data_IF_041182245402
#
_entry.id   IF_041182245402
#
_cell.length_a   1.000
_cell.length_b   1.000
_cell.length_c   1.000
_cell.angle_alpha   90.00
_cell.angle_beta   90.00
_cell.angle_gamma   90.00
#
_symmetry.space_group_name_H-M   'P 1'
#
loop_
_entity.id
_entity.type
_entity.pdbx_description
1 polymer ?
#
# COMPACT_ATOMS: atom_id res chain seq x y z
N UNK A 1 -25.99 -3.98 -13.67
CA UNK A 1 -27.15 -4.96 -13.36
C UNK A 1 -26.77 -6.24 -12.57
N UNK A 2 -25.67 -6.92 -12.29
CA UNK A 2 -25.19 -7.62 -11.92
C UNK A 2 -25.14 -7.29 -10.25
N UNK A 3 -24.45 -6.37 -9.90
CA UNK A 3 -24.01 -5.86 -8.84
C UNK A 3 -25.08 -5.19 -8.08
N UNK A 4 -25.71 -4.94 -8.67
CA UNK A 4 -27.65 -4.73 -8.26
C UNK A 4 -28.09 -5.69 -7.99
N UNK A 5 -28.27 -6.91 -8.50
CA UNK A 5 -29.02 -7.83 -7.82
C UNK A 5 -28.07 -8.89 -6.73
N UNK A 6 -26.76 -8.93 -6.65
CA UNK A 6 -25.85 -8.74 -5.51
C UNK A 6 -26.15 -8.30 -4.08
N UNK A 7 -26.28 -7.06 -4.47
CA UNK A 7 -26.84 -6.23 -3.42
C UNK A 7 -28.83 -6.17 -2.80
N UNK A 8 -29.28 -6.24 -3.74
CA UNK A 8 -30.72 -6.32 -3.32
C UNK A 8 -30.82 -8.47 -3.20
N UNK A 9 -30.10 -8.99 -4.22
CA UNK A 9 -30.19 -10.28 -3.47
C UNK A 9 -28.89 -11.01 -2.68
N UNK A 10 -29.48 -12.03 -2.10
CA UNK A 10 -28.93 -12.96 -1.23
C UNK A 10 -27.65 -13.84 -1.81
N UNK A 11 -27.33 -14.06 -2.95
CA UNK A 11 -26.67 -14.98 -3.67
C UNK A 11 -25.28 -14.53 -3.94
N UNK A 12 -24.89 -15.66 -2.81
CA UNK A 12 -23.79 -15.73 -2.35
C UNK A 12 -23.41 -17.30 -1.70
N UNK A 13 -21.87 -17.45 -1.44
CA UNK A 13 -21.90 -18.45 -0.74
C UNK A 13 -21.37 -17.62 0.91
N UNK A 14 -22.21 -18.38 1.71
CA UNK A 14 -22.00 -18.06 3.10
C UNK A 14 -21.45 -18.78 3.95
N UNK A 15 -20.81 -18.39 4.93
CA UNK A 15 -19.86 -19.33 6.61
C UNK A 15 -21.02 -19.03 7.22
N UNK A 16 -20.15 -21.02 7.95
CA UNK A 16 -20.85 -20.89 9.16
C UNK A 16 -20.51 -20.28 10.06
N UNK A 17 -21.28 -20.28 11.56
CA UNK A 17 -20.25 -19.76 13.08
C UNK A 17 -19.12 -20.17 12.73
N UNK A 18 -18.40 -21.20 12.96
CA UNK A 18 -17.29 -21.88 13.33
C UNK A 18 -16.42 -21.56 11.58
N UNK A 19 -16.85 -20.81 11.06
CA UNK A 19 -15.92 -19.99 9.82
C UNK A 19 -15.74 -21.08 8.84
N UNK A 20 -16.70 -22.47 8.68
CA UNK A 20 -16.21 -22.99 7.43
C UNK A 20 -17.63 -22.50 6.84
N UNK A 21 -16.93 -22.68 5.17
CA UNK A 21 -18.23 -22.73 3.82
C UNK A 21 -19.07 -23.86 4.11
N UNK A 22 -20.03 -22.83 3.67
CA UNK A 22 -21.59 -23.90 3.40
C UNK A 22 -21.20 -23.91 2.06
N UNK A 23 -21.51 -25.19 1.67
CA UNK A 23 -20.95 -25.67 0.22
C UNK A 23 -22.94 -25.53 -1.01
N UNK A 24 -23.56 -25.42 -0.35
CA UNK A 24 -24.94 -25.11 -1.00
C UNK A 24 -25.23 -23.46 -0.78
N UNK A 25 -24.96 -22.92 -2.11
CA UNK A 25 -25.08 -21.70 -2.45
C UNK A 25 -26.28 -20.96 -2.45
N UNK A 26 -26.29 -19.92 -1.79
CA UNK A 26 -27.54 -19.03 -2.48
C UNK A 26 -28.31 -18.85 -3.86
N UNK A 27 -28.87 -19.39 -4.03
CA UNK A 27 -29.13 -18.62 -5.87
C UNK A 27 -30.08 -17.74 -6.13
N UNK A 28 -31.26 -17.87 -5.36
CA UNK A 28 -32.44 -16.80 -5.26
C UNK A 28 -32.30 -15.54 -4.41
N UNK A 29 -32.74 -14.36 -4.21
CA UNK A 29 -33.41 -13.30 -4.33
C UNK A 29 -34.26 -13.09 -2.73
N UNK A 30 -34.29 -12.26 -2.42
CA UNK A 30 -35.24 -11.51 -1.19
C UNK A 30 -36.64 -11.44 -2.12
N UNK A 31 -36.33 -11.09 -3.41
CA UNK A 31 -37.69 -10.99 -3.95
C UNK A 31 -38.48 -12.42 -4.77
N UNK A 32 -37.89 -13.04 -5.32
CA UNK A 32 -37.83 -14.33 -5.52
C UNK A 32 -38.26 -15.70 -4.38
N UNK A 33 -38.11 -15.03 -3.33
CA UNK A 33 -38.14 -15.80 -2.19
C UNK A 33 -36.92 -16.73 -1.68
N UNK A 34 -36.89 -16.67 -0.29
CA UNK A 34 -35.40 -18.19 0.11
C UNK A 34 -36.52 -19.04 1.44
N UNK A 35 -35.96 -20.02 0.63
CA UNK A 35 -36.10 -21.06 2.13
C UNK A 35 -36.13 -20.66 3.47
N UNK A 36 -36.57 -21.19 4.58
CA UNK A 36 -36.36 -20.91 5.79
C UNK A 36 -34.86 -21.06 6.51
N UNK A 37 -34.18 -22.53 5.66
CA UNK A 37 -32.83 -22.11 6.26
C UNK A 37 -31.58 -21.26 5.38
N UNK A 38 -32.20 -20.93 4.52
CA UNK A 38 -31.41 -20.40 3.48
C UNK A 38 -31.70 -18.26 4.45
N UNK A 39 -32.70 -18.18 4.59
CA UNK A 39 -33.23 -16.91 5.39
C UNK A 39 -32.50 -16.69 6.64
N UNK A 40 -31.92 -18.36 7.38
CA UNK A 40 -31.23 -18.04 8.79
C UNK A 40 -29.52 -18.19 8.54
N UNK A 41 -29.61 -18.90 7.42
CA UNK A 41 -27.69 -18.79 7.17
C UNK A 41 -27.82 -16.88 6.41
N UNK A 42 -28.66 -16.54 6.19
CA UNK A 42 -28.45 -14.98 5.35
C UNK A 42 -28.72 -14.11 6.64
N UNK A 43 -29.54 -14.37 7.79
CA UNK A 43 -29.30 -13.62 8.69
C UNK A 43 -28.29 -13.80 9.33
N UNK A 44 -27.32 -14.89 9.94
CA UNK A 44 -26.28 -15.05 10.75
C UNK A 44 -25.32 -14.27 9.93
N UNK A 45 -24.97 -14.36 8.33
CA UNK A 45 -23.99 -13.70 7.90
C UNK A 45 -24.20 -12.18 7.92
N UNK A 46 -25.29 -12.07 7.51
CA UNK A 46 -25.46 -10.10 7.98
C UNK A 46 -25.32 -9.90 9.56
N UNK A 47 -25.93 -10.72 10.17
CA UNK A 47 -25.04 -10.10 11.58
C UNK A 47 -23.60 -9.99 11.68
N UNK A 48 -23.26 -10.94 11.30
CA UNK A 48 -21.73 -11.50 11.86
C UNK A 48 -20.90 -9.94 10.57
N UNK A 49 -21.47 -9.67 9.26
CA UNK A 49 -20.95 -8.61 8.60
C UNK A 49 -20.83 -7.00 9.63
N UNK A 50 -21.96 -6.88 10.30
CA UNK A 50 -21.82 -5.89 11.01
C UNK A 50 -20.83 -6.03 11.78
N UNK A 51 -21.32 -7.04 12.77
CA UNK A 51 -20.16 -6.79 14.20
C UNK A 51 -18.76 -6.85 13.34
N UNK A 52 -18.51 -7.51 12.45
CA UNK A 52 -17.11 -7.34 12.32
C UNK A 52 -16.53 -5.81 11.73
N UNK A 53 -17.97 -5.19 11.01
CA UNK A 53 -17.68 -3.91 10.58
C UNK A 53 -17.11 -2.81 11.85
N UNK A 54 -18.33 -2.99 13.04
CA UNK A 54 -17.64 -2.24 14.15
C UNK A 54 -16.44 -2.43 14.59
N UNK A 55 -15.93 -3.95 14.79
CA UNK A 55 -14.81 -4.26 15.46
C UNK A 55 -13.45 -3.76 14.39
N UNK A 56 -13.90 -3.89 13.03
CA UNK A 56 -12.57 -3.27 12.18
C UNK A 56 -12.69 -1.59 12.69
N UNK A 57 -13.57 -1.12 12.71
CA UNK A 57 -13.53 0.56 12.98
C UNK A 57 -13.15 0.63 14.13
N UNK A 58 -13.10 -0.12 15.29
CA UNK A 58 -12.48 0.37 16.67
C UNK A 58 -11.05 -0.11 16.22
N UNK A 59 -11.04 -1.08 15.75
CA UNK A 59 -9.40 -1.36 15.61
C UNK A 59 -8.45 -0.56 14.17
N UNK A 60 -8.94 -0.09 13.49
CA UNK A 60 -8.70 1.41 12.97
C UNK A 60 -8.72 2.56 13.51
N UNK A 61 -9.42 3.04 14.14
CA UNK A 61 -9.22 4.04 15.05
C UNK A 61 -8.00 3.64 16.23
N UNK A 62 -8.01 2.91 16.83
CA UNK A 62 -6.69 2.99 17.71
C UNK A 62 -5.35 2.71 17.01
N UNK A 63 -5.33 1.90 15.86
CA UNK A 63 -4.40 1.94 14.91
C UNK A 63 -3.48 3.64 14.60
N UNK A 64 -4.91 4.12 14.20
CA UNK A 64 -4.31 5.52 13.72
C UNK A 64 -4.32 6.25 14.92
N UNK A 65 -4.36 6.25 15.89
CA UNK A 65 -4.23 6.54 17.33
C UNK A 65 -3.19 6.75 17.60
N UNK A 66 -2.37 5.15 17.99
CA UNK A 66 -0.85 4.60 18.11
C UNK A 66 -0.21 5.59 17.49
N UNK A 67 -0.33 5.57 15.77
CA UNK A 67 0.19 6.05 14.55
C UNK A 67 0.39 7.94 14.93
N UNK A 68 -0.57 8.25 15.21
CA UNK A 68 -0.55 10.12 15.34
C UNK A 68 0.45 9.79 16.51
N UNK A 69 0.31 8.87 17.73
CA UNK A 69 1.19 9.11 18.95
C UNK A 69 2.46 9.19 18.52
N UNK A 70 3.00 8.00 17.92
CA UNK A 70 4.49 8.03 17.33
C UNK A 70 4.79 8.69 16.47
N UNK A 71 4.49 9.29 15.82
CA UNK A 71 4.69 9.72 14.21
C UNK A 71 4.64 11.56 13.99
N UNK A 72 3.81 12.43 15.22
CA UNK A 72 3.70 13.51 15.45
C UNK A 72 4.92 14.62 15.12
N UNK A 73 5.76 14.01 15.64
CA UNK A 73 6.96 14.62 15.88
C UNK A 73 8.05 14.12 14.80
N UNK A 74 7.68 13.77 13.77
CA UNK A 74 8.54 13.49 12.77
C UNK A 74 8.42 15.05 11.37
N UNK A 75 9.43 15.17 11.45
CA UNK A 75 9.38 16.33 10.30
C UNK A 75 10.47 15.74 10.00
N UNK A 76 10.79 16.93 8.51
CA UNK A 76 12.00 17.02 7.44
C UNK A 76 12.96 17.59 7.87
N UNK A 77 14.20 17.18 8.60
CA UNK A 77 15.32 18.34 9.50
C UNK A 77 16.43 18.73 8.04
N UNK A 78 16.63 17.72 7.04
CA UNK A 78 17.96 18.34 6.52
C UNK A 78 17.63 17.81 5.16
N UNK A 79 18.31 18.49 4.04
CA UNK A 79 18.29 17.68 2.79
C UNK A 79 19.07 16.67 2.63
N UNK A 80 19.82 16.03 2.92
CA UNK A 80 20.71 14.61 3.56
C UNK A 80 21.57 14.45 4.21
N UNK A 81 21.37 12.95 4.79
CA UNK A 81 21.63 12.50 5.68
C UNK A 81 23.02 11.54 5.35
N UNK A 82 23.20 11.63 4.29
CA UNK A 82 24.34 11.36 3.70
C UNK A 82 24.46 9.53 3.89
N UNK A 83 23.70 8.93 4.02
CA UNK A 83 23.67 7.61 4.36
C UNK A 83 23.54 6.96 3.07
N UNK A 84 24.22 5.62 3.04
CA UNK A 84 24.78 4.74 1.43
C UNK A 84 23.78 4.01 2.05
N UNK A 85 23.17 3.20 2.88
CA UNK A 85 22.05 2.48 3.29
C UNK A 85 20.55 3.01 2.51
N UNK A 86 20.17 1.81 1.89
CA UNK A 86 18.44 1.59 1.33
C UNK A 86 18.06 0.01 1.41
N UNK A 87 16.74 0.22 0.89
CA UNK A 87 16.36 -1.37 0.58
C UNK A 87 15.96 -1.26 -0.61
N UNK A 88 16.33 -2.35 -0.86
CA UNK A 88 15.96 -3.30 -2.63
C UNK A 88 14.64 -3.35 -2.89
N UNK A 89 14.25 -2.91 -3.42
CA UNK A 89 13.00 -2.68 -4.02
C UNK A 89 12.31 -3.97 -5.41
N UNK A 90 11.76 -4.85 -4.79
CA UNK A 90 11.26 -5.65 -6.41
C UNK A 90 9.55 -5.96 -6.59
N UNK A 91 9.85 -5.92 -7.38
CA UNK A 91 7.62 -6.13 -7.96
C UNK A 91 7.12 -7.26 -6.75
N UNK A 92 5.89 -6.90 -6.25
CA UNK A 92 5.69 -8.17 -5.15
C UNK A 92 4.74 -9.34 -6.75
N UNK A 93 4.48 -10.33 -6.14
CA UNK A 93 4.65 -11.62 -6.60
C UNK A 93 3.73 -12.35 -6.01
N UNK A 94 2.23 -13.01 -6.39
CA UNK A 94 1.42 -13.75 -5.69
C UNK A 94 1.08 -14.91 -6.35
N UNK A 95 1.06 -15.82 -5.95
CA UNK A 95 0.46 -17.24 -7.20
C UNK A 95 1.04 -16.76 -8.55
N UNK A 96 2.17 -16.30 -9.15
CA UNK A 96 2.59 -16.13 -10.38
C UNK A 96 1.68 -15.08 -10.84
N UNK A 97 1.19 -14.17 -10.23
CA UNK A 97 0.42 -12.77 -10.90
C UNK A 97 1.21 -12.05 -9.63
N UNK A 98 1.62 -10.57 -11.39
CA UNK A 98 2.10 -9.41 -10.30
C UNK A 98 1.13 -8.93 -9.58
N UNK A 99 0.99 -8.97 -8.45
CA UNK A 99 0.12 -8.04 -7.39
C UNK A 99 0.28 -6.29 -7.60
N UNK A 100 1.74 -6.12 -7.35
CA UNK A 100 2.32 -4.76 -7.22
C UNK A 100 3.35 -4.48 -8.59
N UNK A 101 3.63 -3.85 -9.18
CA UNK A 101 4.88 -3.87 -10.34
C UNK A 101 6.01 -2.62 -9.72
N UNK A 102 7.17 -3.11 -9.80
CA UNK A 102 8.06 -2.37 -9.65
C UNK A 102 7.99 -0.83 -9.86
N UNK A 103 7.39 -0.49 -10.80
CA UNK A 103 7.02 0.87 -11.33
C UNK A 103 6.29 1.63 -10.00
N UNK A 104 5.38 1.01 -9.80
CA UNK A 104 4.24 1.74 -8.33
C UNK A 104 4.98 1.83 -7.07
N UNK A 105 6.02 0.98 -6.78
CA UNK A 105 6.86 0.76 -5.14
C UNK A 105 7.80 1.88 -5.64
N UNK A 106 8.86 1.89 -6.73
CA UNK A 106 9.81 3.16 -6.53
C UNK A 106 9.34 4.37 -7.05
N UNK A 107 7.89 4.88 -7.62
CA UNK A 107 7.84 5.95 -8.45
C UNK A 107 7.40 7.02 -6.94
N UNK A 108 8.27 8.03 -6.87
CA UNK A 108 8.72 9.22 -6.05
C UNK A 108 10.01 9.11 -5.26
N UNK A 109 10.69 7.85 -5.21
CA UNK A 109 11.32 7.63 -4.65
C UNK A 109 12.51 8.00 -4.69
N UNK A 110 13.99 7.98 -4.10
CA UNK A 110 15.31 8.65 -4.64
C UNK A 110 16.11 7.45 -4.38
N UNK A 111 17.00 7.08 -5.35
CA UNK A 111 17.81 6.38 -5.74
C UNK A 111 18.84 5.86 -4.67
N UNK A 112 19.12 5.06 -4.27
CA UNK A 112 20.17 5.09 -3.06
C UNK A 112 21.79 4.38 -3.47
N UNK A 113 21.74 3.56 -4.51
CA UNK A 113 22.86 3.31 -5.62
C UNK A 113 22.53 3.85 -6.73
N UNK A 114 23.76 3.08 -8.05
CA UNK A 114 23.56 3.68 -9.33
C UNK A 114 22.67 2.50 -9.95
N UNK A 115 22.18 2.41 -10.66
CA UNK A 115 21.39 1.57 -11.58
C UNK A 115 21.67 0.88 -12.91
N UNK A 116 22.13 -0.05 -12.75
CA UNK A 116 22.64 -0.49 -14.32
C UNK A 116 21.79 -1.11 -15.31
N UNK A 117 21.90 -1.33 -16.64
CA UNK A 117 21.52 -2.20 -17.67
C UNK A 117 21.41 -3.75 -17.14
N UNK A 118 20.44 -4.65 -17.50
CA UNK A 118 20.85 -6.31 -17.33
C UNK A 118 21.94 -6.28 -18.44
N UNK A 119 23.25 -6.66 -18.44
CA UNK A 119 24.13 -6.95 -19.04
C UNK A 119 25.19 -5.96 -19.78
N UNK A 120 25.23 -4.60 -18.68
CA UNK A 120 25.63 -3.50 -19.00
C UNK A 120 26.22 -3.15 -17.61
N UNK A 121 27.57 -3.00 -17.27
CA UNK A 121 27.65 -2.39 -15.71
C UNK A 121 28.67 -1.42 -15.97
N UNK A 122 29.04 -1.06 -17.31
CA UNK A 122 29.78 0.48 -17.38
C UNK A 122 28.80 1.60 -17.25
N UNK A 123 27.90 1.84 -17.89
CA UNK A 123 27.06 3.32 -17.89
C UNK A 123 26.21 2.93 -17.37
N UNK A 124 25.91 3.92 -15.74
CA UNK A 124 24.62 3.60 -14.99
C UNK A 124 23.61 4.14 -16.05
N UNK A 125 21.96 3.60 -16.06
CA UNK A 125 20.91 4.56 -16.39
C UNK A 125 20.43 5.65 -15.38
N UNK A 126 20.65 5.28 -14.47
CA UNK A 126 19.90 5.79 -13.05
C UNK A 126 21.53 6.42 -12.32
N UNK A 127 21.84 7.33 -12.25
CA UNK A 127 22.82 7.84 -10.89
C UNK A 127 22.32 7.87 -9.45
N UNK A 128 23.06 7.58 -8.63
CA UNK A 128 22.33 7.92 -7.40
C UNK A 128 22.01 8.93 -6.84
N UNK A 129 21.21 9.20 -5.80
CA UNK A 129 20.52 10.74 -5.51
C UNK A 129 19.51 11.10 -6.52
N UNK A 130 19.16 10.29 -7.76
CA UNK A 130 18.25 10.72 -8.59
C UNK A 130 16.95 10.99 -8.31
N UNK A 131 16.03 11.86 -8.30
CA UNK A 131 14.29 11.53 -7.93
C UNK A 131 14.24 10.52 -8.95
N UNK A 132 13.37 9.56 -8.89
CA UNK A 132 12.72 8.39 -10.11
C UNK A 132 11.16 9.38 -9.85
N UNK A 133 10.70 9.89 -10.91
CA UNK A 133 10.07 10.44 -11.64
C UNK A 133 9.35 9.44 -12.78
N UNK A 134 8.28 9.63 -13.01
CA UNK A 134 7.02 9.15 -14.32
C UNK A 134 8.04 8.55 -15.09
N UNK A 135 8.90 9.57 -15.68
CA UNK A 135 9.80 9.53 -16.88
C UNK A 135 10.75 8.25 -16.61
N UNK A 136 11.70 8.55 -15.51
CA UNK A 136 12.51 7.41 -14.95
C UNK A 136 11.94 6.37 -14.81
N UNK A 137 10.98 6.05 -14.46
CA UNK A 137 10.11 5.06 -14.28
C UNK A 137 9.75 4.19 -14.91
N UNK A 138 9.37 4.60 -16.23
CA UNK A 138 9.26 4.68 -17.77
C UNK A 138 10.72 4.06 -17.98
N UNK A 139 11.54 5.08 -18.10
CA UNK A 139 12.76 4.10 -18.82
C UNK A 139 13.32 3.15 -18.16
N UNK A 140 12.96 2.15 -16.97
CA UNK A 140 13.71 1.79 -16.06
C UNK A 140 12.88 0.49 -16.58
N UNK A 141 11.65 0.44 -16.74
CA UNK A 141 10.70 -0.54 -17.41
C UNK A 141 11.03 -0.98 -18.27
N UNK A 142 10.99 0.06 -19.50
CA UNK A 142 11.55 -0.57 -20.59
C UNK A 142 12.68 -0.97 -21.01
N UNK A 143 13.96 -0.66 -19.96
CA UNK A 143 15.08 -1.29 -19.81
C UNK A 143 15.25 -2.75 -18.79
N UNK A 144 13.79 -3.10 -18.73
CA UNK A 144 13.73 -4.46 -18.03
C UNK A 144 14.31 -4.53 -16.46
N UNK A 145 14.65 -3.05 -16.08
CA UNK A 145 15.56 -3.69 -14.27
C UNK A 145 14.42 -4.72 -13.39
N UNK A 146 14.44 -5.16 -12.82
CA UNK A 146 14.05 -6.41 -12.04
C UNK A 146 13.81 -5.52 -10.68
N UNK A 147 15.26 -5.15 -10.21
CA UNK A 147 15.39 -4.47 -8.31
C UNK A 147 16.24 -3.19 -8.57
N UNK A 148 15.56 -2.26 -7.65
CA UNK A 148 16.20 -1.07 -7.33
C UNK A 148 16.74 -0.72 -6.09
N UNK A 149 17.52 -0.30 -5.81
CA UNK A 149 17.79 -0.07 -4.42
C UNK A 149 17.65 1.87 -4.05
N UNK A 150 16.71 1.79 -3.26
CA UNK A 150 16.06 3.14 -3.20
C UNK A 150 16.04 3.87 -1.66
N UNK A 151 16.52 4.87 -1.07
CA UNK A 151 16.47 5.28 0.05
C UNK A 151 14.94 5.51 0.35
N UNK A 152 14.89 4.94 1.87
CA UNK A 152 14.11 5.13 2.69
C UNK A 152 13.96 5.57 3.93
N UNK A 153 12.99 6.03 4.14
CA UNK A 153 12.66 7.20 5.76
C UNK A 153 13.28 5.83 7.14
N UNK A 154 13.26 4.62 7.25
CA UNK A 154 13.53 3.96 7.94
C UNK A 154 14.98 3.04 7.78
N UNK A 155 15.95 3.70 6.82
CA UNK A 155 17.08 3.68 6.57
C UNK A 155 17.66 5.13 6.87
N UNK A 156 17.01 6.38 7.26
CA UNK A 156 17.54 7.50 7.47
C UNK A 156 18.88 7.61 8.63
N UNK A 157 19.75 8.04 8.68
CA UNK A 157 20.85 7.89 9.59
C UNK A 157 20.51 9.70 10.22
N UNK A 158 19.55 9.73 10.56
CA UNK A 158 19.24 11.23 10.40
C UNK A 158 19.38 11.40 12.03
N UNK A 159 20.03 12.31 12.69
CA UNK A 159 19.78 12.09 14.77
C UNK A 159 18.50 12.44 14.92
N UNK A 160 17.54 13.09 14.46
CA UNK A 160 16.35 13.67 14.64
C UNK A 160 15.44 13.79 13.50
N UNK A 161 14.49 13.45 13.39
CA UNK A 161 13.51 13.80 11.95
C UNK A 161 13.65 12.74 10.93
N UNK A 162 13.54 13.26 9.93
CA UNK A 162 14.01 12.21 8.22
C UNK A 162 14.40 13.18 7.42
N UNK A 163 15.04 13.10 6.86
CA UNK A 163 16.08 14.24 5.86
C UNK A 163 14.87 14.24 4.07
N UNK A 164 15.11 15.07 3.51
CA UNK A 164 14.64 15.34 2.53
C UNK A 164 14.57 13.98 1.21
N UNK A 165 15.76 13.67 1.22
CA UNK A 165 16.58 12.81 -0.03
C UNK A 165 15.88 11.52 0.78
N UNK A 166 15.93 11.05 1.90
CA UNK A 166 15.07 9.70 2.09
C UNK A 166 13.92 9.35 2.10
N UNK A 167 13.00 10.55 2.38
CA UNK A 167 11.62 10.33 2.47
C UNK A 167 11.55 10.64 0.32
N UNK A 168 11.91 11.52 -0.32
CA UNK A 168 11.62 11.26 -1.56
C UNK A 168 10.70 12.69 -1.92
N UNK A 169 10.00 12.11 -2.79
CA UNK A 169 8.76 13.12 -3.46
C UNK A 169 7.67 13.74 -2.61
N UNK A 170 7.33 15.17 -2.52
CA UNK A 170 6.04 15.11 -2.12
C UNK A 170 4.82 15.13 -2.92
N UNK A 171 4.07 14.07 -2.37
CA UNK A 171 2.91 13.88 -3.34
C UNK A 171 2.31 14.59 -3.81
N UNK A 172 1.77 16.03 -2.48
CA UNK A 172 1.36 17.24 -3.01
C UNK A 172 1.66 17.87 -3.58
N UNK A 173 2.59 18.30 -4.27
CA UNK A 173 3.69 19.35 -5.08
C UNK A 173 4.20 18.79 -6.17
N UNK A 174 4.79 17.48 -6.25
CA UNK A 174 5.80 16.84 -7.60
C UNK A 174 6.84 16.61 -7.09
N UNK A 175 7.43 17.80 -6.09
CA UNK A 175 9.15 17.79 -6.27
C UNK A 175 9.93 17.21 -4.96
N UNK A 176 10.53 17.27 -4.79
CA UNK A 176 11.47 16.89 -3.17
C UNK A 176 10.85 17.69 -2.18
N UNK A 177 10.18 16.49 -1.25
CA UNK A 177 9.66 17.22 0.16
C UNK A 177 10.83 18.74 0.72
N UNK A 178 10.29 19.82 1.17
CA UNK A 178 10.47 20.86 1.22
C UNK A 178 10.91 20.69 3.54
N UNK A 179 12.19 21.00 3.79
CA UNK A 179 12.38 21.21 5.14
C UNK A 179 11.54 21.87 5.84
N UNK A 180 11.25 20.90 6.87
CA UNK A 180 10.19 21.64 8.18
C UNK A 180 8.91 20.90 7.23
N UNK A 181 8.85 20.35 6.67
CA UNK A 181 7.46 19.58 6.23
C UNK A 181 7.12 18.36 7.43
N UNK A 182 5.97 18.81 8.12
CA UNK A 182 5.75 17.46 8.90
C UNK A 182 4.70 16.35 8.50
N UNK A 183 5.62 15.31 7.94
CA UNK A 183 5.40 14.39 7.14
C UNK A 183 4.72 12.96 8.12
N UNK A 184 5.41 13.22 9.13
CA UNK A 184 4.66 12.41 10.14
C UNK A 184 3.19 12.30 10.77
N UNK A 185 2.54 13.61 10.79
CA UNK A 185 1.04 14.15 10.92
C UNK A 185 0.35 13.47 9.38
N UNK A 186 0.97 13.95 8.41
CA UNK A 186 0.99 13.61 6.79
C UNK A 186 0.08 12.02 6.96
N UNK A 187 1.48 11.03 7.10
CA UNK A 187 1.38 9.99 7.06
C UNK A 187 0.56 8.99 8.09
N UNK A 188 -0.47 9.94 9.33
CA UNK A 188 -0.81 9.04 10.15
C UNK A 188 -2.57 9.38 9.40
N UNK A 189 -2.65 10.68 8.55
CA UNK A 189 -3.53 11.25 8.48
C UNK A 189 -4.34 10.46 7.05
N UNK A 190 -3.47 9.62 6.14
CA UNK A 190 -3.03 9.23 5.27
C UNK A 190 -3.61 7.47 5.10
N UNK A 191 -3.52 7.22 6.35
CA UNK A 191 -4.23 5.43 7.23
C UNK A 191 -5.96 6.01 7.48
#
# INVERSE_FOLDING_TARGET
RDQTRQRAGKRSVWDRPDGSIIETPIKANVREGLNGQEYINSTHGARKGLADTALKTANSGYLTRRLVDVAQDVVITSTDCGTLAGLTMTPIVEGGDVVEPLRDRVLGRIVAEDVFLPGNDEDPIVTRNTLLDEAWVQKLEDAGVQSIKVRSTITCESGFGVCAQCYGRDLARGHIVNIGEAVGVIAAQSI
#
